data_IF_220556288047
#
_entry.id   IF_220556288047
#
_cell.length_a   1.000
_cell.length_b   1.000
_cell.length_c   1.000
_cell.angle_alpha   90.00
_cell.angle_beta   90.00
_cell.angle_gamma   90.00
#
_symmetry.space_group_name_H-M   'P 1'
#
loop_
_entity.id
_entity.type
_entity.pdbx_description
1 polymer ?
#
# COMPACT_ATOMS: atom_id res chain seq x y z
N UNK A 1 3.22 -21.64 0.60
CA UNK A 1 3.27 -20.44 2.11
C UNK A 1 4.32 -19.87 2.20
N UNK A 2 4.60 -18.91 1.88
CA UNK A 2 5.71 -17.93 2.10
C UNK A 2 5.83 -17.45 3.48
N UNK A 3 6.40 -18.08 4.35
CA UNK A 3 6.59 -17.94 5.81
C UNK A 3 8.29 -16.87 5.71
N UNK A 4 8.02 -16.07 6.63
CA UNK A 4 9.10 -15.53 6.80
C UNK A 4 9.79 -15.66 8.09
N UNK A 5 10.19 -16.64 8.34
CA UNK A 5 10.51 -17.18 10.08
C UNK A 5 11.44 -15.99 10.64
N UNK A 6 12.41 -15.25 9.98
CA UNK A 6 12.77 -14.36 10.28
C UNK A 6 12.26 -13.31 10.64
N UNK A 7 12.20 -12.96 11.60
CA UNK A 7 11.51 -11.60 11.64
C UNK A 7 12.30 -10.34 10.56
N UNK A 8 14.05 -10.71 11.14
CA UNK A 8 14.96 -9.32 10.52
C UNK A 8 14.28 -9.49 9.32
N UNK A 9 14.44 -10.94 8.36
CA UNK A 9 13.91 -10.45 6.90
C UNK A 9 11.97 -10.22 6.49
N UNK A 10 11.46 -10.59 7.18
CA UNK A 10 10.68 -10.19 7.25
C UNK A 10 10.15 -8.02 7.28
N UNK A 11 10.96 -7.74 8.71
CA UNK A 11 11.23 -6.29 8.44
C UNK A 11 11.80 -5.57 7.44
N UNK A 12 13.05 -6.09 6.80
CA UNK A 12 13.74 -6.09 5.76
C UNK A 12 12.47 -5.83 4.13
N UNK A 13 12.28 -6.96 4.14
CA UNK A 13 11.01 -7.21 2.75
C UNK A 13 10.40 -6.48 3.01
N UNK A 14 9.43 -6.25 4.34
CA UNK A 14 8.49 -4.94 4.31
C UNK A 14 9.04 -3.90 3.88
N UNK A 15 9.74 -3.25 4.13
CA UNK A 15 10.11 -2.08 4.26
C UNK A 15 10.37 -1.91 2.63
N UNK A 16 11.37 -2.84 2.01
CA UNK A 16 11.59 -2.69 0.62
C UNK A 16 10.15 -2.95 -0.54
N UNK A 17 9.25 -3.91 0.55
CA UNK A 17 8.14 -3.80 -0.79
C UNK A 17 7.11 -2.14 -0.29
N UNK A 18 7.55 -1.61 0.74
CA UNK A 18 7.02 -0.19 1.12
C UNK A 18 7.32 0.67 0.20
N UNK A 19 9.24 0.91 -0.19
CA UNK A 19 9.28 1.90 -0.78
C UNK A 19 9.20 1.67 -2.41
N UNK A 20 9.19 0.18 -3.16
CA UNK A 20 8.92 -0.02 -4.36
C UNK A 20 7.65 0.20 -4.48
N UNK A 21 6.44 0.25 -3.41
CA UNK A 21 4.94 0.34 -3.77
C UNK A 21 5.00 1.39 -3.91
N UNK A 22 5.88 2.55 -3.27
CA UNK A 22 5.75 4.04 -3.39
C UNK A 22 6.46 5.12 -4.09
N UNK A 23 7.34 3.66 -4.88
CA UNK A 23 7.71 4.56 -6.08
C UNK A 23 6.90 4.43 -7.28
N UNK A 24 6.62 3.14 -7.56
CA UNK A 24 5.17 2.75 -8.83
C UNK A 24 4.00 3.98 -8.50
N UNK A 25 3.68 4.47 -7.30
CA UNK A 25 2.62 5.38 -7.39
C UNK A 25 2.86 6.84 -7.41
N UNK A 26 4.44 7.27 -6.90
CA UNK A 26 4.83 8.80 -6.93
C UNK A 26 6.51 8.99 -7.28
N UNK A 27 6.83 9.80 -8.39
CA UNK A 27 8.17 10.11 -8.47
C UNK A 27 7.86 11.20 -7.49
N UNK A 28 7.18 12.60 -6.79
CA UNK A 28 7.62 13.37 -6.07
C UNK A 28 7.94 12.65 -4.51
N UNK A 29 8.69 13.55 -3.91
CA UNK A 29 9.18 12.81 -2.47
C UNK A 29 8.62 12.65 -1.52
N UNK A 30 7.14 13.80 -1.41
CA UNK A 30 5.96 14.00 -0.78
C UNK A 30 4.91 12.78 -0.77
N UNK A 31 5.33 12.33 -1.87
CA UNK A 31 4.06 11.52 -2.54
C UNK A 31 4.62 9.95 -2.11
N UNK A 32 5.92 9.96 -2.49
CA UNK A 32 6.73 8.59 -1.98
C UNK A 32 6.11 8.45 -0.59
N UNK A 33 6.40 9.52 0.57
CA UNK A 33 6.52 9.66 1.59
C UNK A 33 4.42 9.18 2.40
N UNK A 34 3.83 9.89 1.58
CA UNK A 34 2.41 9.48 1.84
C UNK A 34 2.42 8.37 1.42
N UNK A 35 2.49 7.49 0.19
CA UNK A 35 2.42 6.17 -0.16
C UNK A 35 2.95 5.00 1.06
N UNK A 36 4.11 4.89 1.10
CA UNK A 36 4.90 4.54 2.20
C UNK A 36 3.89 4.33 3.65
N UNK A 37 3.23 5.34 4.24
CA UNK A 37 2.44 5.54 5.53
C UNK A 37 1.39 4.17 4.85
N UNK A 38 0.83 4.81 3.81
CA UNK A 38 -0.34 3.52 3.02
C UNK A 38 0.28 2.53 3.05
N UNK A 39 0.98 1.97 2.65
CA UNK A 39 2.04 0.36 2.49
C UNK A 39 1.97 -0.15 3.89
N UNK A 40 1.71 0.72 5.07
CA UNK A 40 1.70 -0.39 6.58
C UNK A 40 0.61 -1.09 6.56
N UNK A 41 -0.83 -1.02 6.05
CA UNK A 41 -1.63 -1.66 6.26
C UNK A 41 -1.82 -2.91 5.84
N UNK A 42 -1.22 -2.73 4.14
CA UNK A 42 -1.25 -3.62 3.85
C UNK A 42 -0.35 -4.86 4.20
N UNK A 43 0.69 -4.46 4.88
CA UNK A 43 2.19 -4.83 5.06
C UNK A 43 1.50 -5.80 6.86
N UNK A 44 0.63 -5.31 7.65
CA UNK A 44 0.12 -5.79 8.66
C UNK A 44 -0.56 -6.72 8.11
N UNK A 45 -1.89 -6.17 7.54
CA UNK A 45 -2.73 -7.32 6.95
C UNK A 45 -2.08 -8.47 6.46
N UNK A 46 -0.84 -8.84 5.77
CA UNK A 46 -0.17 -9.93 5.78
C UNK A 46 0.53 -10.79 6.98
N UNK A 47 1.50 -10.05 7.45
CA UNK A 47 1.45 -10.32 8.58
C UNK A 47 0.88 -11.15 9.19
N UNK A 48 -0.55 -10.66 9.63
CA UNK A 48 -1.37 -11.06 10.70
C UNK A 48 -2.05 -12.54 10.50
N UNK A 49 -2.27 -12.38 8.79
CA UNK A 49 -2.79 -13.44 8.55
C UNK A 49 -2.18 -14.36 7.70
N UNK A 50 -1.10 -14.00 7.15
CA UNK A 50 -0.24 -14.83 6.64
C UNK A 50 -1.02 -15.45 5.05
N UNK A 51 -1.63 -14.70 4.24
CA UNK A 51 -2.44 -14.95 3.33
C UNK A 51 -2.58 -13.69 2.44
N UNK A 52 -2.26 -14.07 0.99
CA UNK A 52 -1.92 -13.06 0.45
C UNK A 52 -3.03 -12.66 -0.54
N UNK A 53 -4.56 -13.05 -0.14
CA UNK A 53 -5.61 -12.26 -0.81
C UNK A 53 -6.11 -11.73 0.10
N UNK A 54 -5.68 -11.28 1.38
CA UNK A 54 -5.98 -10.34 1.92
C UNK A 54 -5.39 -8.77 1.84
N UNK A 55 -4.43 -8.96 1.71
CA UNK A 55 -3.39 -7.67 1.51
C UNK A 55 -4.02 -7.15 0.22
N UNK A 56 -4.63 -8.33 -0.86
CA UNK A 56 -4.73 -8.03 -2.18
C UNK A 56 -6.18 -7.30 -2.15
N UNK A 57 -7.29 -7.59 -1.36
CA UNK A 57 -8.26 -7.25 -1.19
C UNK A 57 -8.16 -5.51 -0.21
N UNK A 58 -7.47 -5.58 0.45
CA UNK A 58 -7.04 -3.94 1.11
C UNK A 58 -6.71 -3.09 -0.06
N UNK A 59 -5.73 -3.69 -0.79
CA UNK A 59 -5.12 -2.84 -1.68
C UNK A 59 -6.13 -2.49 -2.51
N UNK A 60 -7.20 -3.03 -2.98
CA UNK A 60 -8.42 -2.86 -3.98
C UNK A 60 -9.26 -2.01 -3.40
N UNK A 61 -9.24 -2.07 -1.67
CA UNK A 61 -10.53 -1.02 -1.31
C UNK A 61 -9.41 0.25 -1.13
N UNK A 62 -7.86 0.62 -1.01
CA UNK A 62 -7.18 1.18 -1.10
C UNK A 62 -7.13 2.47 -2.41
N UNK A 63 -7.25 1.68 -3.44
CA UNK A 63 -7.17 1.95 -4.66
C UNK A 63 -8.71 2.56 -5.05
N UNK A 64 -9.63 1.83 -4.68
CA UNK A 64 -11.20 2.56 -4.87
C UNK A 64 -11.34 3.81 -4.00
N UNK A 65 -11.10 3.39 -3.10
CA UNK A 65 -10.97 4.81 -1.77
C UNK A 65 -10.46 6.26 -2.50
N UNK A 66 -8.67 5.55 -2.85
CA UNK A 66 -8.04 7.10 -3.05
C UNK A 66 -8.80 7.75 -4.45
N UNK A 67 -8.53 6.85 -5.39
CA UNK A 67 -8.58 7.37 -6.92
C UNK A 67 -10.22 7.40 -7.44
N UNK A 68 -10.90 6.80 -6.32
CA UNK A 68 -12.59 6.88 -6.73
C UNK A 68 -12.80 8.37 -6.17
N UNK A 69 -12.25 8.44 -4.93
CA UNK A 69 -12.55 10.30 -4.38
C UNK A 69 -11.58 11.39 -5.19
N UNK A 70 -10.64 11.31 -5.96
CA UNK A 70 -10.11 11.83 -6.80
C UNK A 70 -10.75 12.06 -8.12
N UNK A 71 -11.45 11.07 -8.61
CA UNK A 71 -12.75 11.16 -9.92
C UNK A 71 -13.63 12.22 -9.14
N UNK A 72 -14.35 11.75 -8.26
CA UNK A 72 -15.59 12.84 -7.66
C UNK A 72 -14.98 14.03 -7.11
N UNK A 73 -13.86 14.48 -6.41
CA UNK A 73 -13.57 15.49 -6.12
C UNK A 73 -13.18 16.41 -7.87
N UNK A 74 -12.41 15.84 -8.57
CA UNK A 74 -12.61 16.39 -10.34
C UNK A 74 -13.39 16.78 -10.83
N UNK A 75 -14.51 15.66 -10.87
CA UNK A 75 -16.02 15.94 -11.07
C UNK A 75 -16.93 17.20 -10.61
N UNK A 76 -16.08 17.26 -9.26
CA UNK A 76 -17.26 18.77 -8.35
C UNK A 76 -16.60 19.82 -8.68
N UNK A 77 -14.92 19.84 -8.64
CA UNK A 77 -14.36 20.84 -8.83
C UNK A 77 -14.49 21.28 -10.54
N UNK A 78 -15.01 20.22 -11.46
CA UNK A 78 -15.07 21.36 -13.04
C UNK A 78 -16.71 21.86 -13.02
N UNK A 79 -17.84 21.42 -11.96
CA UNK A 79 -18.58 21.94 -12.14
C UNK A 79 -18.83 23.30 -12.03
#
# INVERSE_FOLDING_TARGET
MISFESKGILLITTLLSMFLCALEHSITIWGIFLTMIWALPFNISYIKTKNIYVPMTVHFIGNLLGNGTDIIMTVISKI
#
